data_IF_957543001469
#
_entry.id   IF_957543001469
#
_cell.length_a   1.000
_cell.length_b   1.000
_cell.length_c   1.000
_cell.angle_alpha   90.00
_cell.angle_beta   90.00
_cell.angle_gamma   90.00
#
_symmetry.space_group_name_H-M   'P 1'
#
loop_
_entity.id
_entity.type
_entity.pdbx_description
1 polymer ?
#
# COMPACT_ATOMS: atom_id res chain seq x y z
N UNK A 1 47.97 8.66 20.89
CA UNK A 1 46.59 8.66 21.19
C UNK A 1 46.02 9.53 19.14
N UNK A 2 45.78 8.35 18.16
CA UNK A 2 45.17 9.43 17.47
C UNK A 2 43.73 9.20 17.58
N UNK A 3 43.01 10.45 17.38
CA UNK A 3 41.45 10.45 17.57
C UNK A 3 40.93 10.01 16.24
N UNK A 4 40.37 8.53 15.95
CA UNK A 4 39.59 8.49 14.93
C UNK A 4 38.48 9.55 14.56
N UNK A 5 38.69 10.62 13.90
CA UNK A 5 37.22 11.71 13.38
C UNK A 5 36.54 10.23 12.47
N UNK A 6 36.15 9.78 12.68
CA UNK A 6 34.18 9.10 12.37
C UNK A 6 33.85 10.23 11.44
N UNK A 7 34.11 10.91 10.33
CA UNK A 7 33.05 11.77 9.45
C UNK A 7 31.58 10.89 8.69
N UNK A 8 31.07 11.03 9.49
CA UNK A 8 29.38 10.54 9.19
C UNK A 8 29.13 11.52 8.22
N UNK A 9 29.10 10.37 6.76
CA UNK A 9 29.18 11.04 5.45
C UNK A 9 27.11 11.40 5.55
N UNK A 10 26.95 12.65 5.66
CA UNK A 10 25.46 13.11 6.12
C UNK A 10 25.43 12.56 4.20
N UNK A 11 24.37 12.21 3.86
CA UNK A 11 23.49 11.47 2.21
C UNK A 11 22.61 12.65 2.83
N UNK A 12 22.37 13.55 1.24
CA UNK A 12 21.08 13.99 0.60
C UNK A 12 19.86 13.47 1.30
N UNK A 13 18.59 13.28 1.69
CA UNK A 13 18.01 12.41 1.78
C UNK A 13 16.97 12.77 0.90
N UNK A 14 16.15 11.65 0.17
CA UNK A 14 15.40 11.42 -0.77
C UNK A 14 14.00 10.52 -0.92
N UNK A 15 13.05 10.32 -1.36
CA UNK A 15 11.36 9.69 -1.13
C UNK A 15 11.12 9.97 -2.34
N UNK A 16 10.45 8.97 -3.47
CA UNK A 16 10.28 8.23 -4.30
C UNK A 16 9.07 7.21 -4.35
N UNK A 17 7.95 8.32 -4.34
CA UNK A 17 6.38 7.60 -4.71
C UNK A 17 5.78 7.10 -5.65
N UNK A 18 4.69 6.29 -5.55
CA UNK A 18 3.81 5.75 -6.79
C UNK A 18 2.13 5.59 -6.19
N UNK A 19 1.21 6.36 -7.10
CA UNK A 19 0.28 5.75 -6.39
C UNK A 19 -0.75 5.49 -7.40
N UNK A 20 -0.07 4.05 -7.88
CA UNK A 20 -1.19 3.01 -8.86
C UNK A 20 -0.17 3.52 -10.51
N UNK A 21 -0.42 2.34 -11.19
CA UNK A 21 -0.57 2.24 -12.59
C UNK A 21 -1.90 2.25 -13.67
N UNK A 22 -2.66 3.21 -13.63
CA UNK A 22 -3.51 3.09 -14.69
C UNK A 22 -3.77 4.25 -15.12
N UNK A 23 -4.81 4.32 -16.63
CA UNK A 23 -5.26 5.40 -17.33
C UNK A 23 -6.20 5.92 -16.34
N UNK A 24 -5.73 7.42 -15.89
CA UNK A 24 -6.26 8.52 -14.73
C UNK A 24 -6.94 9.50 -16.44
N UNK A 25 -8.80 9.28 -16.43
CA UNK A 25 -9.68 10.14 -16.80
C UNK A 25 -9.38 11.37 -16.42
N UNK A 26 -8.71 12.72 -17.90
CA UNK A 26 -8.33 13.85 -17.59
C UNK A 26 -9.06 14.68 -16.18
N UNK A 27 -10.31 14.65 -15.76
CA UNK A 27 -10.64 15.59 -14.46
C UNK A 27 -9.80 14.88 -13.29
N UNK A 28 -9.58 13.39 -13.29
CA UNK A 28 -8.72 13.12 -11.88
C UNK A 28 -7.36 13.14 -11.85
N UNK A 29 -6.85 13.58 -13.19
CA UNK A 29 -5.55 13.93 -13.15
C UNK A 29 -4.92 14.51 -11.98
N UNK A 30 -5.33 15.41 -11.72
CA UNK A 30 -4.68 16.67 -11.32
C UNK A 30 -4.74 16.28 -9.90
N UNK A 31 -6.32 15.88 -9.30
CA UNK A 31 -6.14 15.35 -8.03
C UNK A 31 -5.21 14.33 -7.56
N UNK A 32 -5.35 13.28 -8.74
CA UNK A 32 -4.27 12.12 -8.18
C UNK A 32 -2.81 12.79 -8.20
N UNK A 33 -2.20 13.45 -8.90
CA UNK A 33 -1.00 14.43 -8.93
C UNK A 33 -1.11 15.10 -7.83
N UNK A 34 -1.85 15.57 -7.02
CA UNK A 34 -2.17 16.34 -5.78
C UNK A 34 -1.41 15.34 -4.53
N UNK A 35 -2.37 13.99 -4.91
CA UNK A 35 -2.29 13.28 -3.72
C UNK A 35 -1.07 12.52 -3.46
N UNK A 36 -0.12 12.41 -4.65
CA UNK A 36 1.00 11.67 -4.74
C UNK A 36 2.17 12.97 -4.16
N UNK A 37 2.09 13.86 -4.50
CA UNK A 37 3.05 14.81 -4.03
C UNK A 37 2.51 15.32 -2.64
N UNK A 38 1.24 15.41 -2.21
CA UNK A 38 1.10 15.51 -0.87
C UNK A 38 2.15 14.02 -0.11
N UNK A 39 1.49 13.02 -0.40
CA UNK A 39 2.35 11.71 0.44
C UNK A 39 3.57 12.62 -0.17
N UNK A 40 4.18 12.23 -0.81
CA UNK A 40 5.86 12.95 -1.17
C UNK A 40 6.18 13.90 -0.35
N UNK A 41 5.60 14.86 -0.28
CA UNK A 41 5.82 16.01 0.94
C UNK A 41 5.93 15.54 2.56
N UNK A 42 5.27 14.56 2.70
CA UNK A 42 4.53 13.84 3.93
C UNK A 42 6.24 13.31 4.31
N UNK A 43 6.50 12.21 3.44
CA UNK A 43 8.00 11.28 3.55
C UNK A 43 9.05 12.27 4.09
N UNK A 44 8.81 13.31 3.08
CA UNK A 44 9.83 13.90 2.81
C UNK A 44 10.19 15.29 3.97
N UNK A 45 9.31 15.36 4.71
CA UNK A 45 9.24 16.01 6.02
C UNK A 45 9.36 15.07 7.07
N UNK A 46 9.28 13.76 7.12
CA UNK A 46 10.18 13.35 8.34
C UNK A 46 12.06 13.13 7.87
N UNK A 47 12.05 13.39 7.11
CA UNK A 47 13.80 13.14 6.71
C UNK A 47 14.10 14.44 6.86
N UNK A 48 13.80 15.36 6.80
CA UNK A 48 14.19 16.76 7.02
C UNK A 48 14.48 17.01 8.50
N UNK A 49 13.40 16.74 9.23
CA UNK A 49 13.27 16.31 10.60
C UNK A 49 14.39 15.48 11.53
N UNK A 50 15.35 14.60 10.21
CA UNK A 50 16.42 13.25 11.00
C UNK A 50 15.49 12.21 10.97
N UNK A 51 14.39 12.19 10.84
CA UNK A 51 13.57 10.51 10.92
C UNK A 51 14.38 9.29 9.67
N UNK A 52 13.85 8.30 10.18
CA UNK A 52 14.87 7.68 9.42
C UNK A 52 13.68 7.11 8.03
N UNK A 53 14.35 6.16 7.57
CA UNK A 53 13.75 5.75 6.31
C UNK A 53 12.62 5.46 6.24
N UNK A 54 12.40 4.53 7.29
CA UNK A 54 11.40 3.87 7.64
C UNK A 54 9.68 4.73 8.27
N UNK A 55 10.36 5.64 9.04
CA UNK A 55 9.07 6.61 9.50
C UNK A 55 8.88 7.01 7.94
N UNK A 56 9.41 7.56 6.99
CA UNK A 56 9.63 8.41 5.50
C UNK A 56 8.50 7.61 5.01
N UNK A 57 8.68 6.14 4.82
CA UNK A 57 7.94 5.17 3.59
C UNK A 57 6.55 4.95 4.53
N UNK A 58 6.63 5.10 5.49
CA UNK A 58 5.13 4.59 6.76
C UNK A 58 4.70 5.91 6.38
N UNK A 59 4.99 7.15 6.90
CA UNK A 59 4.49 8.11 6.65
C UNK A 59 3.89 8.62 4.98
N UNK A 60 4.70 8.52 4.48
CA UNK A 60 4.07 8.83 3.04
C UNK A 60 2.43 7.92 2.57
N UNK A 61 3.03 6.33 2.75
CA UNK A 61 1.97 5.50 2.43
C UNK A 61 0.87 5.38 3.14
N UNK A 62 0.98 5.97 4.28
CA UNK A 62 -0.26 6.33 5.40
C UNK A 62 -1.24 7.34 4.62
N UNK A 63 -0.39 8.44 4.65
CA UNK A 63 -0.83 9.49 3.87
C UNK A 63 -1.84 9.14 2.57
N UNK A 64 -1.60 8.13 1.54
CA UNK A 64 -2.05 7.59 0.46
C UNK A 64 -3.26 6.51 0.65
N UNK A 65 -3.31 5.87 1.70
CA UNK A 65 -3.89 4.64 2.61
C UNK A 65 -5.55 5.48 3.10
N UNK A 66 -5.19 7.09 3.61
CA UNK A 66 -6.07 7.66 3.77
C UNK A 66 -6.41 8.83 3.28
N UNK A 67 -6.22 8.57 1.67
CA UNK A 67 -6.72 9.20 0.46
C UNK A 67 -7.74 8.75 -0.70
N UNK A 68 -8.81 8.77 -0.70
CA UNK A 68 -9.88 7.29 -1.52
C UNK A 68 -9.95 7.55 -2.52
N UNK A 69 -8.54 8.16 -3.26
CA UNK A 69 -8.64 8.22 -4.57
C UNK A 69 -7.63 6.89 -4.89
N UNK A 70 -6.71 6.80 -3.80
CA UNK A 70 -5.92 5.42 -4.22
C UNK A 70 -6.48 4.17 -3.83
N UNK A 71 -6.30 2.99 -4.55
CA UNK A 71 -6.94 1.60 -4.24
C UNK A 71 -5.51 0.79 -2.93
N UNK A 72 -5.88 1.80 -1.74
CA UNK A 72 -5.25 1.23 -0.41
C UNK A 72 -6.12 1.83 0.64
N UNK A 73 -5.99 1.14 1.93
CA UNK A 73 -6.78 1.82 3.31
C UNK A 73 -8.31 2.47 2.74
N UNK A 74 -8.55 3.62 3.12
CA UNK A 74 -9.72 4.10 2.77
C UNK A 74 -9.63 4.13 1.47
N UNK A 75 -11.07 3.69 0.40
CA UNK A 75 -10.94 4.08 -0.73
C UNK A 75 -10.85 2.92 -1.92
N UNK A 76 -10.26 1.63 -1.12
CA UNK A 76 -9.93 0.69 -1.84
C UNK A 76 -11.33 -0.33 -2.82
N UNK A 77 -10.05 -1.20 -3.39
CA UNK A 77 -11.05 -1.79 -3.93
C UNK A 77 -11.93 -2.93 -3.10
N UNK A 78 -12.77 -3.16 -2.99
CA UNK A 78 -14.04 -4.33 -2.92
C UNK A 78 -13.38 -5.66 -3.71
N UNK A 79 -13.98 -6.97 -2.60
CA UNK A 79 -13.72 -8.48 -2.97
C UNK A 79 -15.17 -8.88 -3.47
N UNK A 80 -15.47 -9.40 -4.11
CA UNK A 80 -16.76 -9.92 -4.56
C UNK A 80 -17.75 -9.83 -3.54
N UNK A 81 -17.58 -10.26 -1.84
CA UNK A 81 -18.54 -9.97 -1.17
C UNK A 81 -18.65 -8.50 -0.42
N UNK A 82 -18.17 -7.57 -1.72
CA UNK A 82 -17.95 -5.93 -1.38
C UNK A 82 -17.59 -5.74 -0.12
N UNK A 83 -16.77 -6.61 0.81
CA UNK A 83 -16.09 -6.23 1.92
C UNK A 83 -14.56 -5.66 1.04
N UNK A 84 -13.61 -4.86 2.34
CA UNK A 84 -12.47 -4.13 1.91
C UNK A 84 -11.70 -5.22 2.84
N UNK A 85 -10.69 -5.73 1.61
CA UNK A 85 -9.18 -6.66 2.61
C UNK A 85 -8.23 -6.38 1.27
N UNK A 86 -7.09 -5.64 2.49
CA UNK A 86 -6.28 -4.56 2.32
C UNK A 86 -4.77 -5.79 2.64
N UNK A 87 -3.67 -5.38 1.86
CA UNK A 87 -2.22 -5.91 1.87
C UNK A 87 -1.51 -4.67 1.97
N UNK A 88 -0.52 -5.14 3.33
CA UNK A 88 0.57 -4.13 3.11
C UNK A 88 2.01 -4.74 3.75
N UNK A 89 3.28 -4.19 3.45
CA UNK A 89 4.52 -4.71 3.61
C UNK A 89 5.19 -3.32 3.94
N UNK A 90 5.89 -3.09 4.58
CA UNK A 90 7.48 -2.54 4.98
C UNK A 90 8.61 -2.88 5.30
N UNK A 91 9.84 -2.55 4.91
CA UNK A 91 11.35 -3.50 5.36
C UNK A 91 12.29 -2.22 5.49
N UNK A 92 13.06 -2.36 6.38
CA UNK A 92 14.07 -1.71 6.83
C UNK A 92 15.43 -2.30 5.94
N UNK A 93 16.31 -1.43 4.49
CA UNK A 93 17.17 -1.98 4.16
C UNK A 93 18.38 -1.88 4.94
N UNK A 94 18.46 -1.60 5.94
CA UNK A 94 20.00 -1.45 7.39
C UNK A 94 19.64 -3.11 7.96
N UNK A 95 18.61 -2.99 8.72
CA UNK A 95 18.93 -4.88 9.55
C UNK A 95 17.79 -5.64 8.39
N UNK A 96 17.55 -5.84 7.62
CA UNK A 96 16.56 -6.45 6.94
C UNK A 96 15.57 -7.02 7.41
N UNK A 97 15.31 -6.11 8.45
CA UNK A 97 13.82 -6.44 9.52
C UNK A 97 12.65 -6.23 8.20
N UNK A 98 11.37 -7.01 7.92
CA UNK A 98 10.38 -6.73 7.12
C UNK A 98 9.13 -7.01 8.06
N UNK A 99 7.72 -6.38 7.67
CA UNK A 99 6.53 -6.74 8.31
C UNK A 99 5.89 -6.47 7.17
N UNK A 100 4.85 -7.42 7.43
CA UNK A 100 3.47 -7.65 5.98
C UNK A 100 1.94 -7.94 6.82
N UNK A 101 1.19 -7.54 6.50
CA UNK A 101 0.09 -8.11 6.85
C UNK A 101 -0.40 -8.94 5.32
N UNK A 102 -2.00 -9.32 5.48
CA UNK A 102 -2.53 -9.60 4.28
C UNK A 102 -3.57 -9.90 4.48
N UNK A 103 -4.79 -9.69 3.41
CA UNK A 103 -6.31 -10.28 3.73
C UNK A 103 -6.72 -9.21 4.96
N UNK A 104 -6.21 -8.01 5.50
CA UNK A 104 -6.78 -8.30 6.82
C UNK A 104 -8.06 -6.56 6.67
N UNK A 105 -9.40 -7.28 7.07
CA UNK A 105 -9.82 -6.58 7.36
C UNK A 105 -10.37 -5.23 8.98
N UNK A 106 -11.03 -4.50 8.24
CA UNK A 106 -11.09 -3.41 9.52
C UNK A 106 -9.62 -2.61 10.04
N UNK A 107 -9.02 -2.57 9.49
CA UNK A 107 -7.47 -1.42 9.54
C UNK A 107 -7.46 -0.67 8.21
N UNK A 108 -7.51 0.43 8.55
CA UNK A 108 -7.30 1.86 8.40
C UNK A 108 -6.21 2.05 7.41
N UNK A 109 -5.00 1.77 8.19
CA UNK A 109 -3.54 2.10 7.97
C UNK A 109 -2.81 0.47 8.12
N UNK A 110 -3.09 -0.56 7.08
CA UNK A 110 -2.08 -1.66 7.21
C UNK A 110 -0.83 -1.70 6.64
N UNK A 111 -0.48 -0.27 5.93
CA UNK A 111 1.07 -0.42 6.32
C UNK A 111 1.71 -0.04 7.93
N UNK A 112 1.48 0.96 8.35
CA UNK A 112 1.57 0.72 10.19
C UNK A 112 1.30 -0.18 10.88
N UNK A 113 0.72 -1.54 10.60
CA UNK A 113 0.19 -2.87 11.31
C UNK A 113 1.16 -3.37 10.68
N UNK A 114 1.58 -3.49 9.27
CA UNK A 114 2.73 -4.02 8.60
C UNK A 114 3.92 -3.82 9.87
N UNK A 115 4.01 -2.44 10.14
CA UNK A 115 5.33 -2.20 10.95
C UNK A 115 5.27 -3.12 12.41
N UNK A 116 4.34 -2.68 13.07
CA UNK A 116 3.79 -3.37 14.30
C UNK A 116 4.27 -4.82 14.04
N UNK A 117 4.22 -5.42 13.24
CA UNK A 117 4.48 -6.77 12.24
C UNK A 117 6.20 -7.25 12.90
N UNK A 118 6.84 -6.24 12.17
CA UNK A 118 8.25 -6.00 11.71
C UNK A 118 9.03 -5.72 12.97
N UNK A 119 8.35 -5.25 14.35
CA UNK A 119 8.71 -4.78 15.26
C UNK A 119 8.49 -4.97 16.53
N UNK A 120 7.26 -5.72 16.59
CA UNK A 120 6.75 -6.19 18.33
C UNK A 120 6.71 -7.46 17.69
N UNK A 121 6.98 -8.61 17.04
CA UNK A 121 6.92 -10.02 16.58
C UNK A 121 8.25 -10.35 16.03
N UNK A 122 8.73 -11.82 15.93
CA UNK A 122 9.21 -12.23 15.71
C UNK A 122 9.36 -12.96 14.42
N UNK A 123 8.20 -12.62 13.50
CA UNK A 123 7.50 -12.61 12.44
C UNK A 123 7.64 -11.99 11.10
N UNK A 124 7.62 -12.08 9.59
CA UNK A 124 7.85 -11.08 8.91
C UNK A 124 6.22 -10.81 8.04
N UNK A 125 5.24 -12.12 8.30
CA UNK A 125 3.74 -11.46 7.97
C UNK A 125 3.12 -12.40 8.91
N UNK A 126 1.76 -11.94 8.62
CA UNK A 126 -0.01 -11.90 9.73
C UNK A 126 -0.69 -11.39 8.93
N UNK A 127 -2.05 -12.85 8.61
CA UNK A 127 -2.41 -12.84 7.82
C UNK A 127 -4.15 -12.82 7.71
N UNK A 128 -5.04 -12.28 7.68
CA UNK A 128 -6.45 -12.41 8.14
C UNK A 128 -6.98 -11.95 9.59
N UNK A 129 -7.74 -12.91 10.12
CA UNK A 129 -8.32 -13.19 11.40
C UNK A 129 -6.90 -13.30 12.45
N UNK A 130 -5.61 -13.91 12.35
CA UNK A 130 -4.50 -14.00 13.23
C UNK A 130 -3.97 -12.56 13.05
N UNK A 131 -3.90 -11.63 12.06
CA UNK A 131 -3.45 -10.02 11.54
C UNK A 131 -4.57 -9.47 12.51
N UNK A 132 -5.77 -9.45 12.47
CA UNK A 132 -6.82 -8.82 13.15
C UNK A 132 -6.52 -9.44 14.98
N UNK A 133 -6.25 -10.55 15.73
CA UNK A 133 -6.43 -10.69 16.29
C UNK A 133 -4.82 -10.28 17.35
N UNK A 134 -3.39 -9.84 16.61
CA UNK A 134 -2.46 -9.35 16.73
C UNK A 134 -2.96 -8.11 17.23
N UNK A 135 -3.69 -7.30 16.10
CA UNK A 135 -3.81 -5.84 16.37
C UNK A 135 -4.38 -5.22 17.59
N UNK A 136 -5.26 -6.73 17.64
CA UNK A 136 -6.18 -6.13 19.36
C UNK A 136 -5.54 -6.29 20.43
N UNK A 137 -4.68 -7.12 20.07
CA UNK A 137 -3.59 -7.86 21.03
C UNK A 137 -2.89 -6.68 21.66
N UNK A 138 -2.01 -6.28 20.86
CA UNK A 138 -1.49 -4.80 20.74
C UNK A 138 -1.83 -3.50 20.90
N UNK A 139 -3.51 -3.45 21.03
CA UNK A 139 -4.11 -2.08 21.15
C UNK A 139 -4.24 -1.24 19.60
N UNK A 140 -3.69 -1.93 18.42
CA UNK A 140 -3.77 -1.37 17.41
C UNK A 140 -5.34 -0.66 17.27
N UNK A 141 -5.70 0.64 16.35
CA UNK A 141 -6.93 1.10 16.36
C UNK A 141 -7.37 0.20 15.48
N UNK A 142 -8.45 -0.93 15.51
CA UNK A 142 -9.46 -1.32 14.70
C UNK A 142 -10.70 -0.75 13.95
N UNK A 143 -10.67 -0.17 13.07
CA UNK A 143 -12.20 0.35 12.46
C UNK A 143 -13.53 -0.52 13.52
N UNK A 144 -14.53 0.11 13.95
CA UNK A 144 -15.45 -0.90 14.70
C UNK A 144 -16.60 -0.87 13.36
N UNK A 145 -16.75 -0.02 12.44
CA UNK A 145 -17.66 -0.85 10.86
C UNK A 145 -16.54 -0.12 9.77
N UNK A 146 -16.45 -1.44 9.33
CA UNK A 146 -15.18 -1.83 8.23
C UNK A 146 -15.86 -1.03 6.82
N UNK A 147 -17.24 -0.43 6.78
CA UNK A 147 -17.99 0.04 6.05
C UNK A 147 -17.33 1.77 5.44
N UNK A 148 -16.65 2.31 6.43
CA UNK A 148 -16.02 3.86 6.66
C UNK A 148 -14.77 3.64 5.66
N UNK A 149 -14.37 1.94 5.06
CA UNK A 149 -13.18 2.30 4.31
C UNK A 149 -13.24 1.86 2.99
N UNK A 150 -14.76 1.63 2.86
CA UNK A 150 -15.53 1.56 1.34
C UNK A 150 -16.20 3.53 1.32
N UNK A 151 -15.61 3.52 -0.12
CA UNK A 151 -16.34 4.83 -0.87
C UNK A 151 -16.91 4.49 -1.56
N UNK A 152 -17.96 5.71 -2.30
CA UNK A 152 -19.07 5.20 -3.29
C UNK A 152 -18.25 5.25 -4.66
N UNK A 153 -17.40 6.48 -4.90
CA UNK A 153 -16.20 5.83 -5.91
C UNK A 153 -15.64 4.52 -5.82
N UNK A 154 -15.03 3.82 -4.88
CA UNK A 154 -14.22 2.88 -5.01
C UNK A 154 -15.56 1.64 -5.15
N UNK A 155 -16.70 1.23 -4.45
CA UNK A 155 -17.67 0.45 -4.97
C UNK A 155 -18.02 0.55 -6.07
N UNK A 156 -18.12 1.85 -7.29
CA UNK A 156 -18.58 2.01 -8.38
C UNK A 156 -17.56 1.37 -9.07
N UNK A 157 -16.22 1.44 -8.43
CA UNK A 157 -14.94 1.13 -9.40
C UNK A 157 -14.69 -0.34 -9.45
N UNK A 158 -15.27 -1.37 -7.92
CA UNK A 158 -15.18 -2.29 -7.96
C UNK A 158 -16.73 -3.36 -9.29
N UNK A 159 -17.73 -2.66 -9.22
CA UNK A 159 -19.09 -2.86 -9.58
C UNK A 159 -18.50 -2.95 -11.38
N UNK A 160 -17.54 -1.94 -11.88
CA UNK A 160 -17.09 -2.06 -13.10
C UNK A 160 -16.01 -2.95 -13.29
N UNK A 161 -15.31 -3.06 -12.73
CA UNK A 161 -14.11 -4.07 -12.50
C UNK A 161 -15.19 -5.50 -12.90
N UNK A 162 -15.96 -5.85 -11.87
CA UNK A 162 -16.33 -7.64 -11.50
C UNK A 162 -17.31 -7.50 -13.21
N UNK A 163 -17.92 -6.65 -13.60
CA UNK A 163 -18.41 -6.75 -15.22
C UNK A 163 -17.49 -7.03 -16.47
N UNK A 164 -16.46 -7.17 -15.67
CA UNK A 164 -15.37 -7.19 -16.62
C UNK A 164 -13.94 -8.55 -16.49
N UNK A 165 -14.00 -9.32 -15.57
CA UNK A 165 -13.40 -10.34 -15.08
C UNK A 165 -13.26 -11.48 -16.51
N UNK A 166 -14.06 -10.66 -17.69
CA UNK A 166 -13.11 -11.93 -18.42
C UNK A 166 -11.88 -11.74 -19.16
N UNK A 167 -11.27 -10.64 -18.49
CA UNK A 167 -9.75 -10.07 -19.23
C UNK A 167 -8.55 -10.38 -18.66
N UNK A 168 -8.46 -10.78 -17.53
CA UNK A 168 -7.46 -11.26 -16.58
C UNK A 168 -7.21 -12.84 -16.59
N UNK A 169 -8.23 -14.06 -17.31
CA UNK A 169 -7.84 -14.88 -18.17
C UNK A 169 -6.96 -14.60 -19.72
N UNK A 170 -7.88 -13.82 -20.21
CA UNK A 170 -6.86 -13.01 -21.63
C UNK A 170 -5.70 -12.56 -21.66
N UNK A 171 -5.27 -12.02 -20.77
CA UNK A 171 -3.74 -10.98 -20.33
C UNK A 171 -2.80 -12.52 -19.81
N UNK A 172 -3.13 -13.71 -19.16
CA UNK A 172 -2.63 -14.68 -19.02
C UNK A 172 -2.50 -15.99 -20.22
N UNK A 173 -4.03 -15.71 -20.88
CA UNK A 173 -3.59 -16.69 -22.42
C UNK A 173 -3.07 -16.14 -23.50
N UNK A 174 -2.44 -14.85 -23.36
CA UNK A 174 -1.35 -14.09 -24.33
C UNK A 174 -2.63 -13.70 -25.23
N UNK A 175 -4.14 -13.52 -25.33
CA UNK A 175 -4.79 -13.42 -26.32
C UNK A 175 -4.96 -12.09 -26.53
N UNK A 176 -4.19 -11.39 -26.56
CA UNK A 176 -4.42 -9.63 -26.85
C UNK A 176 -4.89 -9.55 -28.36
N UNK A 177 -6.28 -9.44 -28.39
CA UNK A 177 -6.88 -8.99 -29.39
C UNK A 177 -6.96 -7.42 -28.73
N UNK A 178 -5.84 -7.02 -29.55
CA UNK A 178 -5.94 -5.17 -29.41
C UNK A 178 -7.37 -4.93 -30.28
N UNK A 179 -8.35 -4.68 -29.23
CA UNK A 179 -9.30 -4.05 -29.43
C UNK A 179 -8.99 -2.68 -29.21
N UNK A 180 -9.43 -1.93 -30.58
CA UNK A 180 -10.04 -0.62 -30.86
C UNK A 180 -11.09 -0.22 -30.10
N UNK A 181 -10.21 0.12 -28.55
CA UNK A 181 -11.99 0.50 -27.64
C UNK A 181 -11.56 1.60 -26.83
N UNK A 182 -12.25 2.49 -26.86
CA UNK A 182 -12.43 3.66 -25.83
C UNK A 182 -12.54 2.95 -24.49
N UNK A 183 -11.94 1.55 -24.40
CA UNK A 183 -12.12 1.29 -23.25
C UNK A 183 -11.30 0.78 -22.51
N UNK A 184 -11.14 1.93 -20.82
CA UNK A 184 -10.11 1.97 -19.81
C UNK A 184 -9.60 0.28 -19.61
N UNK A 185 -8.51 0.26 -20.33
CA UNK A 185 -7.56 -0.86 -20.01
C UNK A 185 -7.35 -0.50 -18.00
N UNK A 186 -7.68 -1.09 -17.49
CA UNK A 186 -7.88 -0.67 -15.60
C UNK A 186 -6.65 -1.65 -15.44
N UNK A 187 -5.55 -1.11 -15.38
CA UNK A 187 -4.33 -1.01 -14.96
C UNK A 187 -4.06 -0.93 -12.93
N UNK A 188 -3.29 -1.85 -12.59
CA UNK A 188 -3.36 -1.77 -11.10
C UNK A 188 -2.76 -0.80 -10.34
N UNK A 189 -3.84 -0.41 -9.38
CA UNK A 189 -3.63 0.47 -8.62
C UNK A 189 -2.94 -0.14 -7.03
N UNK A 190 -1.89 0.38 -6.70
CA UNK A 190 -1.17 0.07 -5.53
C UNK A 190 -0.14 0.97 -5.29
N UNK A 191 -0.12 1.55 -4.12
CA UNK A 191 0.82 2.79 -3.51
C UNK A 191 1.91 1.72 -3.08
N UNK A 192 2.92 2.69 -2.90
CA UNK A 192 4.27 2.60 -2.48
C UNK A 192 5.39 3.57 -2.51
N UNK A 193 6.17 3.77 -1.58
CA UNK A 193 7.30 4.32 -1.09
C UNK A 193 8.39 3.95 -1.01
N UNK A 194 9.63 4.47 -1.77
CA UNK A 194 10.68 3.94 -1.36
C UNK A 194 11.64 5.42 -0.76
N UNK A 195 12.50 5.42 0.07
CA UNK A 195 13.25 6.53 0.91
C UNK A 195 14.96 6.50 1.45
N UNK A 196 15.76 7.22 1.56
CA UNK A 196 16.71 7.15 1.28
C UNK A 196 16.87 8.28 2.55
N UNK A 197 17.34 7.91 4.04
CA UNK A 197 17.57 8.76 5.17
C UNK A 197 19.24 9.75 4.65
N UNK A 198 19.62 10.56 5.98
CA UNK A 198 20.47 11.21 6.08
C UNK A 198 21.80 10.68 6.59
N UNK A 199 21.51 9.60 7.43
CA UNK A 199 22.66 8.18 7.29
C UNK A 199 23.04 7.19 6.05
N UNK A 200 22.33 7.25 4.83
CA UNK A 200 22.62 7.04 4.03
C UNK A 200 21.52 5.27 4.22
N UNK A 201 20.66 5.05 4.73
CA UNK A 201 19.54 3.59 4.92
C UNK A 201 18.15 3.91 4.49
N UNK A 202 18.33 2.60 3.60
CA UNK A 202 17.12 2.68 2.96
C UNK A 202 15.97 2.10 3.41
N UNK A 203 14.82 2.27 2.96
CA UNK A 203 13.46 1.81 3.19
C UNK A 203 12.20 1.75 2.45
N UNK A 204 11.42 0.63 2.28
CA UNK A 204 10.26 0.60 1.24
C UNK A 204 9.48 0.02 1.70
N UNK A 205 8.15 0.62 1.66
CA UNK A 205 6.79 0.13 2.14
C UNK A 205 5.79 0.31 0.68
N UNK A 206 4.79 -0.79 0.47
CA UNK A 206 4.06 -0.90 -0.89
C UNK A 206 2.22 -1.32 0.54
N UNK A 207 1.11 -0.97 0.00
CA UNK A 207 -0.08 -0.89 0.28
C UNK A 207 -0.94 -1.00 -0.69
N UNK A 208 -2.00 -2.28 -0.47
CA UNK A 208 -3.26 -2.06 -1.60
C UNK A 208 -4.76 -2.74 -1.49
N UNK A 209 -5.12 -2.20 -1.96
CA UNK A 209 -6.54 -2.79 -1.77
C UNK A 209 -7.15 -4.30 -2.29
N UNK A 210 -5.88 -5.01 -2.66
CA UNK A 210 -6.45 -6.28 -3.51
C UNK A 210 -7.12 -6.35 -4.93
N UNK A 211 -7.35 -7.07 -5.70
CA UNK A 211 -8.05 -7.21 -6.88
C UNK A 211 -9.28 -7.52 -6.25
N UNK A 212 -10.52 -7.43 -7.22
CA UNK A 212 -11.64 -7.83 -7.36
C UNK A 212 -12.15 -9.38 -7.51
N UNK A 213 -10.72 -10.14 -7.53
CA UNK A 213 -10.62 -11.73 -8.00
C UNK A 213 -9.88 -12.46 -6.46
N UNK A 214 -10.51 -13.11 -6.10
CA UNK A 214 -10.13 -14.07 -4.76
C UNK A 214 -9.86 -13.35 -3.28
N UNK A 215 -11.20 -13.81 -2.68
CA UNK A 215 -11.24 -14.03 -1.15
C UNK A 215 -10.54 -15.00 -1.14
N UNK A 216 -9.82 -14.99 0.34
CA UNK A 216 -9.20 -15.83 0.59
C UNK A 216 -8.94 -17.37 0.23
N UNK A 217 -8.41 -17.64 -0.96
CA UNK A 217 -8.84 -19.24 -1.20
C UNK A 217 -7.26 -19.65 -1.88
N UNK A 218 -6.72 -19.97 -1.74
CA UNK A 218 -5.68 -21.16 -1.85
C UNK A 218 -6.47 -22.69 -2.25
N UNK A 219 -7.92 -22.48 -2.96
CA UNK A 219 -8.61 -23.82 -3.04
C UNK A 219 -7.51 -24.48 -4.54
N UNK A 220 -7.25 -26.07 -3.88
CA UNK A 220 -6.74 -27.01 -4.86
C UNK A 220 -7.71 -26.77 -6.12
N UNK A 221 -7.35 -26.72 -6.95
CA UNK A 221 -8.29 -27.13 -8.45
C UNK A 221 -8.30 -28.87 -8.22
N UNK A 222 -9.71 -28.93 -7.98
CA UNK A 222 -9.35 -30.67 -7.90
C UNK A 222 -9.69 -30.71 -9.68
#
# INVERSE_FOLDING_TARGET
>A
RQSVKIFLKIMEPCIIIHGGCRPIPEDFKEPYKQGVQLAARKGYAVLLEGGSAVDAVEAAVRNMEDNPLFNAGRGCALTEENTAELDALIMDGHSLAAGAVACVQAIANPVSLARRVMEDTPHCLLAGEGALKFAKKIGFPVVEDPLVLVTAESHERSVDAANYVGTVEDFISGNSKQTDSTGSSQGFDTVGAVALDSRGQLACATSTGVFSISCGIVEPKQ
#
